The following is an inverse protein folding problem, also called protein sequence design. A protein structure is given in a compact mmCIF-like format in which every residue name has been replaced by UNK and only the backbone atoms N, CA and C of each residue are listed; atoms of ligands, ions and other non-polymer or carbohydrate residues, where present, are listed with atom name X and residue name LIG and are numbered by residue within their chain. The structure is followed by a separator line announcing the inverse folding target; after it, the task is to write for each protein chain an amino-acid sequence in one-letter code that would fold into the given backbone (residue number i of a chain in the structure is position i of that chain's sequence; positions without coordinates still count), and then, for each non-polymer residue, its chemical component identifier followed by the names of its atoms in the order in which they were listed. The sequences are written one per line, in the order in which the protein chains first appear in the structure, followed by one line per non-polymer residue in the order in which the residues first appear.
data_IF_783150127108
#
_entry.id   IF_783150127108
#
_cell.length_a   1.000
_cell.length_b   1.000
_cell.length_c   1.000
_cell.angle_alpha   90.00
_cell.angle_beta   90.00
_cell.angle_gamma   90.00
#
_symmetry.space_group_name_H-M   'P 1'
#
loop_
_entity.id
_entity.type
_entity.pdbx_description
1 polymer ?
#
# COMPACT_ATOMS: atom_id res chain seq x y z
N UNK A 1 -11.33 -0.70 -19.93
CA UNK A 1 -10.34 -1.59 -18.88
C UNK A 1 -9.42 -0.11 -18.14
N UNK A 2 -9.28 0.08 -16.80
CA UNK A 2 -7.93 0.53 -16.41
C UNK A 2 -7.25 0.30 -16.57
N UNK A 3 -5.88 1.07 -17.09
CA UNK A 3 -4.53 0.45 -16.64
C UNK A 3 -4.29 0.16 -15.89
N UNK A 4 -3.34 -1.10 -15.55
CA UNK A 4 -2.71 -1.14 -14.59
C UNK A 4 -1.86 -0.76 -13.99
N UNK A 5 -1.68 -0.45 -12.92
CA UNK A 5 -0.93 0.90 -12.31
C UNK A 5 -0.26 0.00 -10.64
N UNK A 6 0.88 1.30 -10.40
CA UNK A 6 1.97 1.01 -9.15
C UNK A 6 1.54 1.40 -7.98
N UNK A 7 0.85 1.40 -7.22
CA UNK A 7 0.11 2.52 -6.33
C UNK A 7 0.69 2.76 -4.61
N UNK A 8 1.09 3.13 -4.25
CA UNK A 8 1.41 3.47 -2.80
C UNK A 8 0.76 4.25 -2.40
N UNK A 9 0.27 2.76 -0.19
CA UNK A 9 -0.55 3.59 0.19
C UNK A 9 -0.51 3.75 1.54
N UNK A 10 -0.20 4.91 2.10
CA UNK A 10 -0.11 4.99 3.10
C UNK A 10 -0.77 4.97 4.46
N UNK A 11 -0.92 4.30 5.39
CA UNK A 11 -1.96 3.49 6.65
C UNK A 11 -2.57 2.68 5.48
N UNK A 12 -2.40 1.88 4.99
CA UNK A 12 -2.65 0.86 4.34
C UNK A 12 -3.30 -0.29 5.07
N UNK A 13 -2.97 -0.30 6.53
CA UNK A 13 -3.30 -1.83 7.60
C UNK A 13 -4.46 -1.29 8.21
N UNK A 14 -4.64 0.05 8.04
CA UNK A 14 -5.70 0.81 8.72
C UNK A 14 -7.45 0.33 8.59
N UNK A 15 -8.00 1.03 9.03
CA UNK A 15 -9.34 0.70 8.71
C UNK A 15 -9.78 1.09 7.48
N UNK A 16 -9.74 2.54 6.87
CA UNK A 16 -10.21 3.07 5.63
C UNK A 16 -9.09 2.64 4.57
N UNK A 17 -7.75 2.59 5.27
CA UNK A 17 -7.26 2.38 4.02
C UNK A 17 -6.91 0.91 3.62
N UNK A 18 -7.06 0.07 4.34
CA UNK A 18 -7.10 -1.45 4.34
C UNK A 18 -8.34 -1.89 2.97
N UNK A 19 -9.63 -1.00 3.18
CA UNK A 19 -10.53 -1.39 1.91
C UNK A 19 -10.25 -0.90 1.14
N UNK A 20 -9.64 0.51 0.66
CA UNK A 20 -8.92 1.05 -0.75
C UNK A 20 -8.01 0.23 -0.64
N UNK A 21 -6.88 -0.77 -0.19
CA UNK A 21 -6.02 -1.60 -0.28
C UNK A 21 -6.96 -2.48 -1.35
N UNK A 22 -7.67 -3.32 -1.15
CA UNK A 22 -8.42 -4.43 -1.28
C UNK A 22 -8.99 -3.97 -2.57
N UNK A 23 -9.81 -2.80 -2.90
CA UNK A 23 -10.43 -2.26 -3.55
C UNK A 23 -9.25 -1.72 -4.81
N UNK A 24 -7.99 -1.48 -5.05
CA UNK A 24 -6.93 -1.57 -5.64
C UNK A 24 -6.38 -2.50 -6.67
N UNK A 25 -6.76 -4.18 -4.98
CA UNK A 25 -6.04 -5.17 -5.81
C UNK A 25 -7.27 -5.86 -6.65
N UNK A 26 -8.20 -5.61 -6.03
CA UNK A 26 -9.55 -6.34 -7.08
C UNK A 26 -9.69 -5.39 -8.07
N UNK A 27 -9.17 -4.25 -8.21
CA UNK A 27 -9.15 -3.89 -9.79
C UNK A 27 -7.79 -4.21 -10.57
N UNK A 28 -6.81 -4.95 -10.07
CA UNK A 28 -5.79 -5.55 -10.96
C UNK A 28 -4.61 -4.57 -10.68
N UNK A 29 -4.60 -3.53 -9.65
CA UNK A 29 -3.23 -2.52 -9.83
C UNK A 29 -2.60 -3.56 -8.92
N UNK A 30 -1.52 -3.15 -8.70
CA UNK A 30 -0.06 -3.84 -7.74
C UNK A 30 0.27 -2.42 -6.54
N UNK A 31 -0.23 -2.94 -5.64
CA UNK A 31 -0.16 -2.63 -4.43
C UNK A 31 0.71 -2.24 -3.22
N UNK A 32 1.34 -1.29 -3.24
CA UNK A 32 2.90 -1.10 -2.40
C UNK A 32 1.85 -0.27 -1.14
N UNK A 33 2.57 -0.62 0.57
CA UNK A 33 1.82 0.15 1.67
C UNK A 33 2.80 0.58 2.42
N UNK A 34 2.99 1.33 2.96
CA UNK A 34 3.83 1.53 4.14
C UNK A 34 3.02 2.37 5.43
N UNK A 35 3.20 1.53 6.37
CA UNK A 35 2.08 1.87 7.81
C UNK A 35 2.95 2.14 9.22
N UNK A 36 3.25 2.59 10.15
CA UNK A 36 4.29 2.71 11.23
C UNK A 36 4.15 1.76 11.82
N UNK A 37 3.34 0.92 11.79
CA UNK A 37 2.73 -0.27 12.68
C UNK A 37 2.10 -1.81 11.91
N UNK A 38 1.84 -2.51 12.55
CA UNK A 38 0.91 -3.79 11.50
C UNK A 38 -0.27 -3.68 12.25
N UNK A 39 -1.18 -2.95 11.34
CA UNK A 39 -2.50 -3.00 11.75
C UNK A 39 -3.46 -3.81 11.68
N UNK A 40 -4.99 -3.73 11.90
CA UNK A 40 -5.60 -4.67 11.80
C UNK A 40 -5.74 -5.65 11.23
N UNK A 41 -5.34 -5.37 9.87
CA UNK A 41 -5.90 -5.57 8.76
C UNK A 41 -4.42 -6.04 7.71
N UNK A 42 -3.28 -5.93 8.45
CA UNK A 42 -2.13 -6.33 7.82
C UNK A 42 -2.22 -7.81 7.45
N UNK A 43 -2.44 -8.85 8.39
CA UNK A 43 -1.96 -9.89 7.75
C UNK A 43 -3.95 -10.23 6.64
N UNK A 44 -4.42 -9.48 6.70
CA UNK A 44 -5.50 -9.92 5.19
C UNK A 44 -5.10 -9.78 4.06
N UNK A 45 -4.38 -7.79 3.72
CA UNK A 45 -4.31 -7.18 2.82
C UNK A 45 -2.81 -8.22 2.38
N UNK A 46 -1.61 -8.41 2.99
CA UNK A 46 -1.04 -9.36 2.71
C UNK A 46 -1.60 -10.51 2.06
N UNK A 47 -2.39 -11.01 2.51
CA UNK A 47 -2.57 -12.59 1.91
C UNK A 47 -3.24 -12.36 0.70
N UNK A 48 -3.74 -11.35 0.61
CA UNK A 48 -4.52 -10.56 -0.53
C UNK A 48 -3.10 -10.43 -1.92
N UNK A 49 -1.68 -10.14 -1.60
CA UNK A 49 -1.12 -9.47 -2.13
C UNK A 49 -0.57 -8.40 -2.27
N UNK A 50 -1.07 -7.51 -1.39
CA UNK A 50 -0.41 -6.32 -0.69
C UNK A 50 1.28 -6.38 -0.08
N UNK A 51 2.20 -5.39 -1.07
CA UNK A 51 3.84 -5.65 -0.67
C UNK A 51 3.68 -4.24 0.64
N UNK A 52 3.65 -4.92 1.63
CA UNK A 52 3.78 -4.10 2.97
C UNK A 52 5.11 -3.70 3.76
N UNK A 53 5.46 -2.47 3.97
CA UNK A 53 6.81 -1.94 4.65
C UNK A 53 5.92 -1.36 5.90
N UNK A 54 6.61 -1.71 7.09
CA UNK A 54 6.61 -0.92 8.11
C UNK A 54 8.01 0.08 8.47
N UNK A 55 7.37 1.15 8.45
CA UNK A 55 8.18 2.44 8.58
C UNK A 55 7.07 3.95 8.50
N UNK A 56 8.12 4.42 8.62
CA UNK A 56 6.97 6.26 9.13
C UNK A 56 6.94 7.04 7.61
N UNK A 57 5.72 7.49 7.57
CA UNK A 57 5.64 8.48 6.27
C UNK A 57 6.76 10.12 6.68
N UNK A 58 7.54 10.18 7.86
CA UNK A 58 8.19 11.21 7.87
C UNK A 58 9.93 10.95 7.94
N UNK A 59 9.93 9.64 7.23
CA UNK A 59 11.41 8.93 6.79
C UNK A 59 11.18 9.38 5.18
N UNK A 60 12.15 10.38 5.23
CA UNK A 60 12.25 10.94 3.92
C UNK A 60 12.65 9.89 2.89
N UNK A 61 14.09 8.89 3.11
CA UNK A 61 14.84 7.94 2.04
C UNK A 61 13.44 6.65 1.95
N UNK A 62 13.10 5.94 3.09
CA UNK A 62 12.42 5.40 2.54
C UNK A 62 11.13 6.02 2.24
N UNK A 63 10.68 7.27 1.81
CA UNK A 63 9.53 7.68 1.07
C UNK A 63 9.66 7.34 0.01
N UNK A 64 10.79 8.10 -0.27
CA UNK A 64 11.48 8.45 -1.68
C UNK A 64 11.82 6.75 -2.31
N UNK A 65 12.54 5.60 -2.10
CA UNK A 65 12.23 4.22 -2.33
C UNK A 65 11.38 3.36 -2.76
N UNK A 66 10.17 4.04 -1.54
CA UNK A 66 8.62 3.49 -2.03
C UNK A 66 8.18 3.64 -3.27
N UNK A 67 8.43 5.24 -3.21
CA UNK A 67 7.71 6.01 -4.36
C UNK A 67 8.15 5.64 -5.72
N UNK A 68 9.35 5.70 -5.70
CA UNK A 68 9.98 4.58 -7.17
C UNK A 68 9.57 4.06 -7.79
N UNK A 69 9.15 4.14 -8.95
CA UNK A 69 8.43 3.17 -9.52
C UNK A 69 6.78 3.20 -9.75
N UNK A 70 6.30 3.68 -8.63
CA UNK A 70 4.60 4.37 -8.20
C UNK A 70 4.15 5.53 -9.29
N UNK A 71 3.11 5.00 -9.92
CA UNK A 71 2.30 5.62 -10.94
C UNK A 71 1.75 6.68 -9.88
N UNK A 72 1.33 6.38 -8.76
CA UNK A 72 0.38 6.89 -7.84
C UNK A 72 0.70 6.84 -6.85
N UNK A 73 0.35 7.75 -5.52
CA UNK A 73 0.37 7.69 -4.33
C UNK A 73 -0.93 7.97 -3.33
#
# INVERSE_FOLDING_TARGET
MTEKKRILVTGGTGFTGSHLVKKLIADGHDVVVVDNQEGYFYQEIKDLGAEITIGSVTDRDLMFKLAEGCDLI
#
